data_IF_716221515122
#
_entry.id   IF_716221515122
#
_cell.length_a   1.000
_cell.length_b   1.000
_cell.length_c   1.000
_cell.angle_alpha   90.00
_cell.angle_beta   90.00
_cell.angle_gamma   90.00
#
_symmetry.space_group_name_H-M   'P 1'
#
loop_
_entity.id
_entity.type
_entity.pdbx_description
1 polymer ?
#
# COMPACT_ATOMS: atom_id res chain seq x y z
N UNK A 1 10.49 2.43 10.14
CA UNK A 1 10.05 1.44 11.09
C UNK A 1 9.11 1.47 11.99
N UNK A 2 8.12 0.86 12.37
CA UNK A 2 6.60 1.39 13.33
C UNK A 2 7.16 1.23 14.71
N UNK A 3 7.28 1.99 15.75
CA UNK A 3 8.01 2.10 17.09
C UNK A 3 6.59 1.25 17.59
N UNK A 4 5.35 0.97 17.30
CA UNK A 4 4.26 0.76 18.06
C UNK A 4 3.86 -0.40 17.64
N UNK A 5 4.57 -0.99 16.98
CA UNK A 5 4.22 -2.32 15.57
C UNK A 5 2.74 -2.07 15.59
N UNK A 6 1.94 -1.48 15.02
CA UNK A 6 0.88 -0.95 14.43
C UNK A 6 0.82 -1.18 12.98
N UNK A 7 1.83 -1.69 12.22
CA UNK A 7 1.90 -2.30 10.98
C UNK A 7 2.33 -3.76 10.70
N UNK A 8 1.13 -5.00 9.89
CA UNK A 8 1.17 -5.91 9.81
C UNK A 8 1.35 -6.28 8.12
N UNK A 9 2.12 -7.22 7.89
CA UNK A 9 1.36 -8.06 6.54
C UNK A 9 0.30 -9.02 6.78
N UNK A 10 -0.88 -9.10 5.97
CA UNK A 10 -1.71 -9.96 5.73
C UNK A 10 -0.87 -11.21 5.11
N UNK A 11 -0.92 -12.42 5.52
CA UNK A 11 -0.44 -13.18 5.29
C UNK A 11 -1.33 -13.99 3.64
N UNK A 12 -2.76 -13.71 3.53
CA UNK A 12 -3.21 -14.22 2.73
C UNK A 12 -3.28 -13.18 1.26
N UNK A 13 -2.97 -11.66 1.42
CA UNK A 13 -3.39 -11.16 0.40
C UNK A 13 -1.63 -10.32 -0.14
N UNK A 14 -0.74 -10.80 1.23
CA UNK A 14 0.40 -10.28 1.22
C UNK A 14 0.55 -8.31 1.17
N UNK A 15 -0.88 -8.34 1.65
CA UNK A 15 -1.10 -6.44 1.49
C UNK A 15 -0.79 -6.12 3.66
N UNK A 16 0.22 -4.78 3.66
CA UNK A 16 -0.01 -4.09 4.35
C UNK A 16 -1.25 -3.43 4.86
N UNK A 17 -1.72 -3.64 6.32
CA UNK A 17 -2.51 -3.30 7.25
C UNK A 17 -2.16 -2.54 8.57
N UNK A 18 -2.62 -1.66 8.89
CA UNK A 18 -2.68 -0.58 10.07
C UNK A 18 -3.62 -0.62 10.97
N UNK A 19 -3.07 -1.25 11.78
CA UNK A 19 -4.03 -1.17 13.46
C UNK A 19 -4.17 0.57 13.58
N UNK A 20 -5.56 0.74 13.58
CA UNK A 20 -5.97 2.26 13.51
C UNK A 20 -5.82 2.67 15.28
N UNK A 21 -5.96 1.57 16.05
CA UNK A 21 -6.06 2.17 17.34
C UNK A 21 -4.44 2.12 17.68
N UNK A 22 -3.73 1.41 17.28
CA UNK A 22 -2.40 1.49 17.85
C UNK A 22 -1.28 2.66 17.15
N UNK A 23 -1.77 2.91 16.21
CA UNK A 23 -0.93 4.05 15.74
C UNK A 23 -1.51 5.23 15.79
N UNK A 24 -0.19 5.92 16.08
CA UNK A 24 0.51 6.98 16.69
C UNK A 24 0.61 8.41 15.75
N UNK A 25 0.58 8.46 14.20
CA UNK A 25 0.80 8.87 13.26
C UNK A 25 2.21 9.64 13.36
N UNK A 26 3.04 9.15 13.57
CA UNK A 26 4.64 9.48 13.41
C UNK A 26 5.03 9.58 12.32
N UNK A 27 4.93 9.17 11.18
CA UNK A 27 4.80 8.91 10.14
C UNK A 27 6.26 8.66 9.53
N UNK A 28 7.03 7.86 10.58
CA UNK A 28 8.06 7.06 10.42
C UNK A 28 7.95 5.76 9.34
N UNK A 29 6.74 5.54 8.84
CA UNK A 29 6.67 4.23 7.73
C UNK A 29 6.63 5.07 6.66
N UNK A 30 6.10 6.16 6.48
CA UNK A 30 6.44 7.56 5.24
C UNK A 30 7.45 7.24 4.90
N UNK A 31 8.31 7.88 5.32
CA UNK A 31 10.15 7.91 5.13
C UNK A 31 10.59 6.77 4.79
N UNK A 32 10.43 5.43 5.72
CA UNK A 32 11.05 4.48 5.37
C UNK A 32 10.59 3.94 4.18
N UNK A 33 9.56 4.38 3.03
CA UNK A 33 8.83 3.65 1.88
C UNK A 33 9.68 4.25 1.26
N UNK A 34 10.60 3.45 0.15
CA UNK A 34 11.15 4.38 -0.73
C UNK A 34 10.06 4.51 -2.00
N UNK A 35 9.00 4.39 -1.87
CA UNK A 35 8.21 5.30 -2.88
C UNK A 35 7.36 5.74 -2.46
N UNK A 36 7.13 6.08 -0.97
CA UNK A 36 6.53 7.09 -0.42
C UNK A 36 4.96 7.04 -0.63
N UNK A 37 4.62 5.73 -0.56
CA UNK A 37 3.00 5.21 -0.62
C UNK A 37 2.28 5.65 0.67
N UNK A 38 2.56 5.02 2.00
CA UNK A 38 1.92 5.33 2.96
C UNK A 38 1.68 7.30 2.95
N UNK A 39 0.29 7.62 3.51
CA UNK A 39 -0.13 9.02 3.71
C UNK A 39 -0.27 9.12 5.11
N UNK A 40 -0.31 10.56 5.80
CA UNK A 40 -1.43 10.58 6.97
C UNK A 40 -2.80 10.73 6.71
N UNK A 41 -4.07 10.58 7.19
CA UNK A 41 -5.26 10.49 7.21
C UNK A 41 -5.57 12.34 7.56
N UNK A 42 -6.11 13.09 6.59
CA UNK A 42 -6.62 14.18 6.57
C UNK A 42 -6.67 14.30 7.61
N UNK A 43 -7.84 14.15 8.36
CA UNK A 43 -8.64 14.34 9.67
C UNK A 43 -8.58 13.12 10.51
N UNK A 44 -7.84 11.91 10.88
CA UNK A 44 -7.67 11.05 12.33
C UNK A 44 -6.22 10.89 12.11
N UNK A 45 -5.95 10.60 12.98
CA UNK A 45 -4.23 10.37 14.20
C UNK A 45 -3.85 8.81 13.71
N UNK A 46 -4.03 8.91 12.21
CA UNK A 46 -3.53 7.31 11.62
C UNK A 46 -2.90 7.26 9.97
N UNK A 47 -2.20 6.57 9.87
CA UNK A 47 -1.68 6.21 8.45
C UNK A 47 -2.84 5.75 7.40
N UNK A 48 -2.59 5.62 6.50
CA UNK A 48 -3.06 5.58 5.38
C UNK A 48 -2.12 4.45 4.55
N UNK A 49 -2.56 3.39 4.31
CA UNK A 49 -2.33 2.47 2.83
C UNK A 49 -3.20 1.52 2.24
N UNK A 50 -2.74 1.21 0.68
CA UNK A 50 -3.81 0.30 0.54
C UNK A 50 -3.60 -1.11 1.29
N UNK A 51 -4.83 -1.78 1.31
CA UNK A 51 -5.03 -2.62 2.29
C UNK A 51 -5.72 -3.68 1.29
N UNK A 52 -5.35 -3.70 0.02
CA UNK A 52 -6.09 -4.24 -0.85
C UNK A 52 -7.62 -5.29 -0.91
N UNK A 53 -7.90 -4.08 -0.01
CA UNK A 53 -9.41 -4.05 0.67
C UNK A 53 -9.68 -5.55 1.13
N UNK A 54 -8.89 -6.02 1.79
CA UNK A 54 -8.36 -7.51 2.25
C UNK A 54 -8.93 -8.76 1.24
N UNK A 55 -8.26 -7.79 0.06
CA UNK A 55 -8.04 -8.93 -1.05
C UNK A 55 -9.48 -9.01 -1.90
N UNK A 56 -10.03 -8.25 -2.04
CA UNK A 56 -11.46 -7.65 -2.55
C UNK A 56 -11.39 -6.04 -3.45
N UNK A 57 -10.15 -5.75 -4.40
CA UNK A 57 -10.00 -4.74 -4.28
C UNK A 57 -11.33 -3.87 -5.07
N UNK A 58 -12.21 -2.96 -4.58
CA UNK A 58 -12.74 -2.10 -5.25
C UNK A 58 -12.52 -1.25 -6.34
N UNK A 59 -11.55 -0.56 -6.22
CA UNK A 59 -11.13 -0.02 -7.56
C UNK A 59 -10.71 -0.96 -9.04
N UNK A 60 -10.65 -1.72 -8.55
CA UNK A 60 -10.64 -2.68 -10.07
C UNK A 60 -12.15 -2.98 -10.34
N UNK A 61 -13.15 -3.50 -9.63
CA UNK A 61 -14.61 -3.47 -10.00
C UNK A 61 -14.95 -2.40 -10.45
N UNK A 62 -15.08 -1.23 -9.92
CA UNK A 62 -15.39 0.22 -10.45
C UNK A 62 -14.44 0.28 -12.04
N UNK A 63 -13.46 0.14 -12.16
CA UNK A 63 -13.13 -0.34 -13.60
C UNK A 63 -13.29 -0.84 -14.31
N UNK A 64 -13.81 -2.33 -14.20
CA UNK A 64 -14.38 -3.03 -14.95
C UNK A 64 -15.73 -2.75 -15.47
N UNK A 65 -16.48 -2.36 -14.37
CA UNK A 65 -17.77 -1.83 -14.41
C UNK A 65 -17.57 -0.54 -15.57
N UNK A 66 -16.78 0.52 -15.01
CA UNK A 66 -16.37 2.05 -16.42
C UNK A 66 -16.13 1.21 -17.60
N UNK A 67 -15.53 -0.09 -18.21
CA UNK A 67 -15.12 -0.30 -19.41
C UNK A 67 -13.56 -0.06 -19.79
N UNK A 68 -12.79 0.76 -18.66
CA UNK A 68 -11.93 1.18 -18.99
C UNK A 68 -10.67 -0.08 -19.07
N UNK A 69 -10.56 -1.23 -18.27
CA UNK A 69 -9.58 -1.81 -18.53
C UNK A 69 -8.58 -1.65 -18.03
N UNK A 70 -8.26 -0.79 -17.31
CA UNK A 70 -7.11 -0.17 -16.99
C UNK A 70 -6.11 -1.26 -15.39
N UNK A 71 -7.10 -1.88 -14.81
CA UNK A 71 -6.75 -2.15 -13.33
C UNK A 71 -7.50 -3.67 -13.69
N UNK A 72 -6.45 -4.31 -13.10
CA UNK A 72 -6.76 -5.52 -13.02
C UNK A 72 -6.38 -6.56 -11.82
N UNK A 73 -6.76 -7.45 -11.44
CA UNK A 73 -6.55 -8.35 -10.38
C UNK A 73 -5.39 -9.29 -10.98
N UNK A 74 -4.08 -9.40 -10.54
CA UNK A 74 -3.16 -10.78 -11.13
C UNK A 74 -2.87 -11.64 -10.10
N UNK A 75 -2.28 -12.61 -10.07
CA UNK A 75 -1.60 -13.62 -8.68
C UNK A 75 -0.16 -12.93 -8.84
N UNK A 76 0.09 -12.92 -7.63
CA UNK A 76 1.33 -12.46 -7.03
C UNK A 76 2.39 -12.56 -7.56
N UNK A 77 3.59 -12.82 -8.59
CA UNK A 77 4.23 -13.60 -8.78
C UNK A 77 5.60 -13.00 -7.98
N UNK A 78 6.61 -14.20 -7.82
CA UNK A 78 7.93 -13.70 -6.90
C UNK A 78 8.73 -12.75 -7.78
N UNK A 79 8.69 -11.54 -8.03
CA UNK A 79 8.80 -10.49 -8.65
C UNK A 79 9.95 -9.43 -7.87
N UNK A 80 11.12 -8.90 -7.75
CA UNK A 80 12.05 -8.02 -7.21
C UNK A 80 11.13 -6.75 -7.10
N UNK A 81 10.22 -6.58 -5.67
CA UNK A 81 9.28 -5.83 -5.92
C UNK A 81 10.37 -4.12 -5.65
N UNK A 82 11.60 -3.98 -4.84
CA UNK A 82 12.22 -3.05 -4.85
C UNK A 82 12.29 -2.15 -6.39
N UNK A 83 12.39 -2.78 -7.53
CA UNK A 83 12.27 -2.05 -8.81
C UNK A 83 11.16 -0.83 -9.18
N UNK A 84 9.51 -1.46 -8.51
CA UNK A 84 9.06 -0.57 -8.52
C UNK A 84 8.76 0.62 -7.31
N UNK A 85 9.48 0.21 -6.59
CA UNK A 85 9.40 1.23 -5.45
C UNK A 85 10.21 2.29 -5.79
N UNK A 86 11.03 2.38 -6.82
CA UNK A 86 12.05 3.42 -7.45
C UNK A 86 11.20 4.51 -8.93
N UNK A 87 11.22 5.55 -9.41
CA UNK A 87 10.42 5.99 -10.47
C UNK A 87 11.27 5.22 -11.37
N UNK A 88 10.65 5.20 -12.79
CA UNK A 88 11.26 4.93 -14.22
C UNK A 88 12.91 5.66 -14.23
N UNK A 89 12.71 7.10 -13.77
CA UNK A 89 13.97 7.85 -13.87
C UNK A 89 15.38 6.94 -12.89
N UNK A 90 14.92 6.51 -12.38
CA UNK A 90 15.57 6.21 -11.07
C UNK A 90 16.15 4.51 -11.60
N UNK A 91 15.59 3.86 -11.92
CA UNK A 91 15.97 2.34 -12.65
C UNK A 91 16.46 2.17 -14.13
N UNK A 92 15.88 3.18 -14.91
CA UNK A 92 16.82 3.51 -16.43
C UNK A 92 17.77 4.20 -16.37
N UNK A 93 18.64 4.25 -15.65
CA UNK A 93 20.13 4.71 -15.53
C UNK A 93 21.13 3.95 -15.31
#
# INVERSE_FOLDING_TARGET
MCPVEALSINRKTAAVSVDNEKCIACGKCIEACPGRIPHMHPAEDHILICDLCNGDPQCVKVCQEGGWNVLREVPREDRPHKLYARTPQEVTQ
#
